data_IF_713430934371
#
_entry.id   IF_713430934371
#
_cell.length_a   1.000
_cell.length_b   1.000
_cell.length_c   1.000
_cell.angle_alpha   90.00
_cell.angle_beta   90.00
_cell.angle_gamma   90.00
#
_symmetry.space_group_name_H-M   'P 1'
#
loop_
_entity.id
_entity.type
_entity.pdbx_description
1 polymer ?
#
# COMPACT_ATOMS: atom_id res chain seq x y z
N UNK A 1 -7.95 -28.87 8.04
CA UNK A 1 -8.74 -27.59 8.43
C UNK A 1 -7.26 -26.55 8.97
N UNK A 2 -6.26 -27.45 9.54
CA UNK A 2 -5.08 -26.51 10.53
C UNK A 2 -4.11 -25.36 9.40
N UNK A 3 -4.67 -26.24 8.30
CA UNK A 3 -3.25 -25.93 6.95
C UNK A 3 -3.43 -24.35 6.41
N UNK A 4 -4.93 -23.51 6.70
CA UNK A 4 -5.40 -22.89 5.50
C UNK A 4 -4.83 -21.64 6.75
N UNK A 5 -4.47 -21.15 7.34
CA UNK A 5 -4.42 -20.03 8.29
C UNK A 5 -2.72 -19.90 8.55
N UNK A 6 -1.90 -20.87 8.41
CA UNK A 6 -0.11 -20.54 8.17
C UNK A 6 -0.14 -20.25 6.85
N UNK A 7 -1.07 -20.90 5.60
CA UNK A 7 -0.96 -20.75 4.50
C UNK A 7 -1.32 -18.89 4.07
N UNK A 8 -2.06 -18.40 4.80
CA UNK A 8 -2.76 -17.12 4.27
C UNK A 8 -1.58 -16.12 5.35
N UNK A 9 -0.95 -16.44 6.13
CA UNK A 9 0.14 -15.78 7.04
C UNK A 9 1.13 -15.38 6.20
N UNK A 10 1.81 -16.60 5.38
CA UNK A 10 2.85 -16.68 4.49
C UNK A 10 2.86 -15.74 3.09
N UNK A 11 1.33 -15.99 2.70
CA UNK A 11 1.25 -15.57 1.49
C UNK A 11 1.01 -14.05 1.59
N UNK A 12 0.92 -13.13 2.71
CA UNK A 12 0.65 -12.25 3.32
C UNK A 12 1.99 -11.45 3.02
N UNK A 13 2.94 -12.20 3.74
CA UNK A 13 4.35 -11.90 4.22
C UNK A 13 5.05 -11.78 2.41
N UNK A 14 4.52 -13.01 1.32
CA UNK A 14 5.17 -12.89 0.49
C UNK A 14 4.56 -12.10 -0.72
N UNK A 15 2.93 -11.83 -0.66
CA UNK A 15 2.88 -10.46 -0.95
C UNK A 15 3.43 -9.23 -0.74
N UNK A 16 3.52 -8.99 0.64
CA UNK A 16 3.93 -7.69 1.27
C UNK A 16 5.52 -7.48 0.50
N UNK A 17 6.25 -8.55 0.34
CA UNK A 17 7.55 -8.85 0.20
C UNK A 17 7.81 -8.47 -1.30
N UNK A 18 7.18 -9.00 -2.04
CA UNK A 18 6.90 -8.79 -3.50
C UNK A 18 6.87 -7.16 -3.95
N UNK A 19 5.94 -6.49 -3.42
CA UNK A 19 5.74 -5.31 -3.15
C UNK A 19 6.52 -3.83 -2.75
N UNK A 20 7.64 -4.50 -1.74
CA UNK A 20 8.45 -3.49 -1.67
C UNK A 20 10.14 -3.70 -2.41
N UNK A 21 9.65 -5.24 -3.16
CA UNK A 21 11.11 -5.82 -3.26
C UNK A 21 10.86 -5.23 -4.85
N UNK A 22 10.08 -4.67 -5.64
CA UNK A 22 10.02 -4.33 -6.77
C UNK A 22 9.60 -3.11 -7.05
N UNK A 23 9.56 -2.28 -5.71
CA UNK A 23 8.71 -1.17 -5.61
C UNK A 23 9.85 -0.25 -5.12
N UNK A 24 10.89 -0.64 -3.96
CA UNK A 24 11.87 0.06 -3.09
C UNK A 24 13.17 -0.11 -4.52
N UNK A 25 13.24 -1.51 -5.26
CA UNK A 25 13.62 -1.95 -6.35
C UNK A 25 13.90 -0.54 -7.65
N UNK A 26 13.04 -0.20 -8.18
CA UNK A 26 12.65 0.74 -9.05
C UNK A 26 13.61 2.32 -8.45
N UNK A 27 13.00 2.60 -7.55
CA UNK A 27 13.56 3.72 -7.13
C UNK A 27 14.92 3.67 -6.74
N UNK A 28 15.21 2.32 -6.00
CA UNK A 28 17.12 2.26 -5.99
C UNK A 28 17.97 2.51 -7.16
N UNK A 29 17.47 1.51 -8.37
CA UNK A 29 17.62 1.99 -10.00
C UNK A 29 17.61 3.35 -9.97
N UNK A 30 16.52 4.23 -9.79
CA UNK A 30 16.70 5.86 -10.36
C UNK A 30 17.24 6.47 -9.31
N UNK A 31 17.75 6.34 -8.25
CA UNK A 31 18.23 7.13 -6.91
C UNK A 31 19.41 6.68 -7.31
N UNK A 32 20.35 5.15 -6.88
CA UNK A 32 21.57 5.18 -7.13
C UNK A 32 21.86 4.61 -8.36
N UNK A 33 21.53 4.34 -9.62
CA UNK A 33 22.08 4.01 -10.78
C UNK A 33 21.96 5.35 -11.86
N UNK A 34 21.21 5.93 -11.16
CA UNK A 34 20.47 7.14 -12.17
C UNK A 34 19.69 6.70 -13.33
N UNK A 35 19.38 5.85 -12.96
CA UNK A 35 18.19 5.31 -14.24
C UNK A 35 17.12 6.09 -14.52
N UNK A 36 17.05 6.51 -15.91
CA UNK A 36 16.06 7.08 -17.19
C UNK A 36 14.59 7.16 -16.68
N UNK A 37 13.78 6.87 -15.29
CA UNK A 37 13.16 6.63 -14.66
C UNK A 37 12.07 7.94 -14.32
N UNK A 38 10.84 8.14 -14.94
CA UNK A 38 10.37 9.20 -14.69
C UNK A 38 8.86 9.13 -13.61
N UNK A 39 8.58 9.76 -13.57
CA UNK A 39 7.03 9.56 -12.62
C UNK A 39 5.69 8.69 -12.59
N UNK A 40 5.80 8.43 -13.80
CA UNK A 40 4.44 7.34 -14.37
C UNK A 40 5.20 5.93 -14.85
N UNK A 41 6.72 5.79 -14.88
CA UNK A 41 7.15 4.98 -14.79
C UNK A 41 7.39 3.95 -13.47
N UNK A 42 7.69 4.66 -12.23
CA UNK A 42 8.05 4.38 -11.07
C UNK A 42 6.49 4.09 -10.75
N UNK A 43 5.47 4.67 -11.05
CA UNK A 43 4.28 4.49 -10.51
C UNK A 43 3.58 3.27 -10.74
N UNK A 44 3.80 3.33 -12.45
CA UNK A 44 3.29 1.78 -12.98
C UNK A 44 4.29 0.86 -12.50
N UNK A 45 5.07 0.82 -12.18
CA UNK A 45 6.05 -0.52 -12.13
C UNK A 45 5.52 -0.81 -9.98
N UNK A 46 5.15 0.20 -9.51
CA UNK A 46 4.62 -0.10 -8.17
C UNK A 46 3.51 -0.67 -8.16
N UNK A 47 2.48 0.03 -9.21
CA UNK A 47 1.21 -0.59 -9.56
C UNK A 47 0.86 -2.34 -10.04
N UNK A 48 1.73 -2.62 -11.08
CA UNK A 48 2.59 -4.36 -10.99
C UNK A 48 2.65 -4.81 -10.13
N UNK A 49 3.81 -4.00 -9.37
CA UNK A 49 4.18 -5.16 -8.03
C UNK A 49 3.09 -5.19 -7.81
N UNK A 50 1.74 -4.95 -7.00
CA UNK A 50 0.65 -5.49 -6.64
C UNK A 50 -0.08 -6.17 -7.25
N UNK A 51 0.10 -6.04 -8.69
CA UNK A 51 -0.91 -7.40 -9.37
C UNK A 51 -0.45 -8.44 -9.36
N UNK A 52 0.94 -8.71 -9.59
CA UNK A 52 1.72 -9.53 -9.18
C UNK A 52 1.84 -10.06 -7.79
N UNK A 53 1.89 -9.51 -7.16
CA UNK A 53 1.29 -10.22 -5.34
C UNK A 53 -0.09 -10.65 -5.64
N UNK A 54 -1.16 -10.18 -6.14
CA UNK A 54 -2.44 -10.76 -6.22
C UNK A 54 -2.30 -11.62 -6.64
N UNK A 55 -1.83 -12.11 -8.30
CA UNK A 55 -1.70 -13.25 -9.04
C UNK A 55 -1.20 -14.01 -8.03
N UNK A 56 -0.22 -13.72 -7.39
CA UNK A 56 0.82 -15.13 -6.38
C UNK A 56 0.02 -15.18 -5.45
N UNK A 57 -0.79 -14.50 -4.14
CA UNK A 57 -1.36 -14.90 -2.77
C UNK A 57 -2.68 -15.14 -3.08
N UNK A 58 -3.29 -14.06 -3.80
CA UNK A 58 -5.01 -14.33 -4.17
C UNK A 58 -5.49 -15.24 -3.49
N UNK A 59 -5.40 -16.31 -3.72
CA UNK A 59 -6.05 -17.52 -3.99
C UNK A 59 -5.93 -18.07 -2.54
N UNK A 60 -4.98 -17.41 -1.76
CA UNK A 60 -5.09 -18.22 -0.06
C UNK A 60 -5.46 -17.21 0.56
N UNK A 61 -4.67 -15.74 0.41
CA UNK A 61 -5.17 -14.90 2.07
C UNK A 61 -6.08 -13.90 1.42
N UNK A 62 -6.33 -13.68 0.02
CA UNK A 62 -7.18 -12.95 -0.63
C UNK A 62 -6.01 -11.36 -1.09
N UNK A 63 -4.84 -11.36 -0.57
CA UNK A 63 -3.79 -10.43 -0.72
C UNK A 63 -4.08 -9.43 -0.33
N UNK A 64 -4.42 -9.21 0.85
CA UNK A 64 -4.87 -7.96 1.76
C UNK A 64 -3.59 -7.01 2.04
N UNK A 65 -1.90 -7.64 2.28
CA UNK A 65 -0.89 -6.77 1.92
C UNK A 65 -0.67 -5.52 2.30
N UNK A 66 -1.76 -4.97 2.95
CA UNK A 66 -1.78 -3.85 3.53
C UNK A 66 -2.88 -3.49 5.04
N UNK A 67 -2.80 -3.20 5.87
CA UNK A 67 -3.05 -2.84 7.14
C UNK A 67 -4.36 -2.47 6.88
N UNK A 68 -4.50 -1.21 6.26
CA UNK A 68 -5.44 -0.07 6.04
C UNK A 68 -6.54 -1.26 5.33
N UNK A 69 -6.20 -1.63 4.23
CA UNK A 69 -7.43 -2.81 3.74
C UNK A 69 -7.99 -3.71 4.34
N UNK A 70 -7.03 -4.78 5.27
CA UNK A 70 -7.45 -6.06 6.32
C UNK A 70 -8.52 -5.08 7.85
N UNK A 71 -8.16 -3.96 7.43
CA UNK A 71 -9.41 -3.18 8.78
C UNK A 71 -10.30 -3.56 8.04
N UNK A 72 -10.38 -2.15 6.69
CA UNK A 72 -11.93 -2.05 5.69
C UNK A 72 -12.54 -2.84 5.61
N UNK A 73 -12.03 -4.43 5.54
CA UNK A 73 -12.27 -5.72 4.75
C UNK A 73 -13.08 -6.39 6.52
N UNK A 74 -12.49 -6.35 7.79
CA UNK A 74 -12.81 -6.65 8.96
C UNK A 74 -14.20 -5.77 9.25
N UNK A 75 -14.08 -4.35 8.74
CA UNK A 75 -15.28 -3.58 9.06
C UNK A 75 -16.40 -3.74 8.46
N UNK A 76 -16.34 -3.64 6.94
CA UNK A 76 -17.56 -3.70 5.97
C UNK A 76 -18.06 -5.30 5.34
N UNK A 77 -16.57 -5.86 5.07
CA UNK A 77 -16.91 -7.26 4.40
C UNK A 77 -16.68 -8.57 4.96
N UNK A 78 -16.80 -8.48 6.66
CA UNK A 78 -16.73 -9.91 7.50
C UNK A 78 -15.54 -10.32 7.77
N UNK A 79 -14.07 -9.85 7.29
CA UNK A 79 -13.46 -10.80 7.65
C UNK A 79 -13.09 -10.52 9.30
N UNK A 80 -12.67 -11.84 9.49
CA UNK A 80 -12.30 -12.28 11.11
C UNK A 80 -11.39 -11.98 11.70
N UNK A 81 -11.69 -11.08 12.61
CA UNK A 81 -11.40 -9.59 13.53
C UNK A 81 -9.67 -10.30 14.00
N UNK A 82 -10.05 -11.37 14.46
CA UNK A 82 -9.02 -12.07 15.33
C UNK A 82 -7.73 -12.67 14.20
N UNK A 83 -7.97 -12.38 12.86
CA UNK A 83 -6.95 -12.91 12.20
C UNK A 83 -6.11 -11.00 11.87
N UNK A 84 -6.97 -10.18 11.99
CA UNK A 84 -6.60 -8.81 11.66
C UNK A 84 -4.98 -8.25 12.01
N UNK A 85 -4.73 -8.66 13.49
CA UNK A 85 -3.48 -8.20 14.21
C UNK A 85 -2.64 -9.25 13.26
N UNK A 86 -2.48 -10.68 13.29
CA UNK A 86 -1.21 -11.29 12.79
C UNK A 86 -1.37 -11.47 10.99
N UNK A 87 -2.12 -10.51 10.49
CA UNK A 87 -2.45 -10.85 9.07
C UNK A 87 -0.98 -8.83 9.02
N UNK A 88 -1.31 -7.79 10.00
CA UNK A 88 -1.03 -6.81 10.01
C UNK A 88 0.88 -7.01 9.93
N UNK A 89 0.87 -7.84 11.04
CA UNK A 89 2.21 -8.64 11.79
C UNK A 89 2.75 -9.23 10.44
N UNK A 90 2.41 -10.17 9.45
CA UNK A 90 2.87 -10.68 8.32
C UNK A 90 3.62 -9.74 7.49
N UNK A 91 2.42 -8.82 7.64
CA UNK A 91 2.62 -7.87 6.24
C UNK A 91 3.89 -6.88 6.70
N UNK A 92 4.14 -6.19 7.90
CA UNK A 92 5.10 -5.60 8.55
C UNK A 92 6.03 -6.59 8.11
N UNK A 93 6.59 -7.69 8.72
CA UNK A 93 7.26 -8.47 8.33
C UNK A 93 7.73 -8.87 6.91
N UNK A 94 7.24 -9.08 6.13
CA UNK A 94 7.16 -9.36 4.82
C UNK A 94 7.72 -7.61 4.04
N UNK A 95 7.76 -6.73 4.46
CA UNK A 95 7.94 -5.41 4.20
C UNK A 95 9.20 -4.75 4.22
N UNK A 96 9.64 -5.24 5.73
CA UNK A 96 10.89 -5.27 6.52
C UNK A 96 11.97 -6.39 5.91
N UNK A 97 10.98 -7.17 5.51
CA UNK A 97 12.65 -8.14 4.55
C UNK A 97 13.23 -7.89 3.26
N UNK A 98 12.00 -7.43 2.27
CA UNK A 98 12.26 -7.66 1.54
C UNK A 98 12.93 -5.48 1.68
N UNK A 99 12.92 -4.77 2.12
CA UNK A 99 13.65 -3.74 2.11
C UNK A 99 15.29 -4.45 2.50
N UNK A 100 15.47 -4.84 3.67
CA UNK A 100 16.50 -5.79 3.34
C UNK A 100 17.38 -6.10 2.60
N UNK A 101 16.50 -7.22 1.70
CA UNK A 101 17.17 -7.75 0.39
C UNK A 101 17.24 -6.48 -0.42
N UNK A 102 16.46 -5.52 -0.46
CA UNK A 102 16.83 -4.58 -1.71
C UNK A 102 18.14 -3.79 -1.27
N UNK A 103 18.43 -3.61 -0.04
CA UNK A 103 19.31 -2.55 0.93
C UNK A 103 20.61 -3.42 0.59
N UNK A 104 20.84 -5.09 0.32
CA UNK A 104 21.85 -6.13 0.38
C UNK A 104 22.23 -6.31 -1.03
N UNK A 105 21.25 -6.03 -2.30
CA UNK A 105 21.42 -6.23 -3.40
C UNK A 105 21.99 -4.58 -3.93
N UNK A 106 21.51 -3.84 -3.42
CA UNK A 106 21.87 -2.24 -3.75
C UNK A 106 23.60 -1.69 -3.03
N UNK A 107 24.00 -2.73 -1.70
CA UNK A 107 24.80 -2.40 -1.17
C UNK A 107 26.02 -1.27 -1.18
N UNK A 108 26.63 -2.01 -2.43
CA UNK A 108 27.57 -1.15 -3.00
C UNK A 108 27.21 0.20 -3.37
N UNK A 109 25.93 0.24 -4.22
CA UNK A 109 25.77 1.64 -4.36
C UNK A 109 25.45 2.51 -3.51
N UNK A 110 25.07 2.27 -2.77
CA UNK A 110 24.69 2.84 -1.39
C UNK A 110 26.16 3.34 -0.79
N UNK A 111 26.90 2.61 -0.65
CA UNK A 111 28.07 3.28 0.04
C UNK A 111 28.93 4.16 -1.37
N UNK A 112 28.79 3.66 -2.10
CA UNK A 112 29.35 4.61 -3.37
C UNK A 112 28.43 5.80 -3.56
N UNK A 113 26.97 5.97 -3.44
CA UNK A 113 26.48 6.83 -3.55
C UNK A 113 26.75 8.26 -2.18
N UNK A 114 26.55 7.61 -0.78
CA UNK A 114 26.61 7.98 0.39
C UNK A 114 28.40 8.87 0.45
N UNK A 115 29.47 8.17 -0.50
CA UNK A 115 30.52 8.59 -0.15
C UNK A 115 31.02 9.92 -1.36
N UNK A 116 29.78 9.52 -2.53
CA UNK A 116 30.69 10.53 -3.54
C UNK A 116 29.95 11.92 -3.33
N UNK A 117 28.61 11.75 -2.55
CA UNK A 117 27.44 12.96 -2.11
C UNK A 117 27.64 13.47 -0.39
N UNK A 118 29.02 13.03 0.06
CA UNK A 118 29.52 12.94 1.50
C UNK A 118 28.40 13.28 2.34
N UNK A 119 27.67 12.15 1.97
CA UNK A 119 26.29 12.05 3.28
C UNK A 119 27.04 11.31 3.97
N UNK A 120 26.64 11.66 5.27
CA UNK A 120 26.92 10.45 6.78
C UNK A 120 25.71 10.36 6.79
N UNK A 121 25.43 8.72 7.26
CA UNK A 121 24.28 8.08 7.48
C UNK A 121 24.04 8.58 8.85
N UNK A 122 22.35 8.64 8.95
CA UNK A 122 21.78 8.82 10.25
C UNK A 122 21.30 10.81 10.02
N UNK A 123 22.35 11.22 9.50
CA UNK A 123 22.11 13.05 9.64
C UNK A 123 20.74 13.43 8.57
N UNK A 124 20.10 14.22 8.71
CA UNK A 124 18.69 14.92 8.02
C UNK A 124 18.88 15.11 6.52
N UNK A 125 20.51 14.72 5.90
CA UNK A 125 20.63 14.84 4.78
C UNK A 125 20.72 13.58 3.88
N UNK A 126 20.68 12.70 4.49
CA UNK A 126 20.64 11.28 4.42
C UNK A 126 19.42 10.24 4.12
N UNK A 127 18.71 11.14 5.01
CA UNK A 127 16.77 10.97 5.24
C UNK A 127 16.69 10.38 3.43
N UNK A 128 16.97 11.45 2.68
CA UNK A 128 16.61 10.85 1.25
C UNK A 128 16.63 9.91 0.84
N UNK A 129 17.88 9.25 1.32
CA UNK A 129 18.00 7.92 0.95
C UNK A 129 17.05 6.56 1.49
N UNK A 130 16.94 6.92 2.54
CA UNK A 130 15.40 6.10 3.13
C UNK A 130 14.02 6.75 2.50
N UNK A 131 13.80 7.51 1.12
CA UNK A 131 13.00 7.75 0.16
C UNK A 131 12.89 6.44 -0.61
N UNK A 132 14.56 5.72 -0.59
CA UNK A 132 13.93 4.84 -1.49
C UNK A 132 13.06 3.19 -1.15
N UNK A 133 12.73 3.35 0.41
CA UNK A 133 12.13 2.90 0.89
C UNK A 133 10.88 2.80 1.35
N UNK A 134 10.67 3.89 2.13
CA UNK A 134 9.49 4.67 2.86
C UNK A 134 9.36 5.96 2.28
N UNK A 135 8.28 6.82 2.47
CA UNK A 135 7.46 8.01 1.93
C UNK A 135 8.35 9.27 2.99
N UNK A 136 8.36 10.12 2.62
CA UNK A 136 8.41 11.75 2.96
C UNK A 136 7.57 12.40 2.53
N UNK A 137 7.33 13.59 3.03
CA UNK A 137 6.39 14.62 2.15
C UNK A 137 7.68 15.03 1.77
N UNK A 138 6.59 16.08 0.67
CA UNK A 138 7.54 17.33 0.09
C UNK A 138 7.76 18.10 1.20
N UNK A 139 8.76 18.83 0.97
CA UNK A 139 8.79 20.11 1.69
C UNK A 139 8.26 21.09 2.37
N UNK A 140 7.38 21.81 1.76
CA UNK A 140 6.35 22.71 1.35
C UNK A 140 4.99 22.38 2.44
N UNK A 141 4.73 20.90 2.45
CA UNK A 141 3.46 20.45 2.96
C UNK A 141 3.39 20.63 4.63
N UNK A 142 2.52 20.85 5.57
CA UNK A 142 2.71 20.70 6.38
C UNK A 142 2.30 19.01 6.88
N UNK A 143 2.26 18.59 8.24
CA UNK A 143 1.53 16.96 8.71
C UNK A 143 -0.25 17.13 8.26
N UNK A 144 -0.74 17.90 8.45
CA UNK A 144 -2.10 17.85 8.09
C UNK A 144 -2.25 17.86 6.69
N UNK A 145 -1.65 18.27 5.95
CA UNK A 145 -2.00 18.30 4.47
C UNK A 145 -1.56 17.14 4.00
N UNK A 146 -0.29 16.89 4.48
CA UNK A 146 -0.02 15.33 4.49
C UNK A 146 -0.80 14.43 4.06
N UNK A 147 -1.57 14.55 5.71
CA UNK A 147 -2.20 13.59 6.12
C UNK A 147 -3.63 13.36 5.62
N UNK A 148 -3.94 14.64 4.88
CA UNK A 148 -5.10 14.73 4.14
C UNK A 148 -4.93 13.97 2.74
N UNK A 149 -3.99 14.17 2.30
CA UNK A 149 -3.44 13.33 0.91
C UNK A 149 -3.78 12.03 0.52
N UNK A 150 -3.18 11.27 1.97
CA UNK A 150 -3.24 10.14 2.25
C UNK A 150 -4.30 9.32 2.78
N UNK A 151 -5.21 10.21 3.38
CA UNK A 151 -6.42 10.43 3.15
C UNK A 151 -7.57 10.04 2.04
N UNK A 152 -7.06 10.75 1.29
CA UNK A 152 -7.91 10.97 -0.05
C UNK A 152 -7.52 9.74 -1.10
N UNK A 153 -6.20 9.97 -1.06
CA UNK A 153 -5.21 9.16 -1.97
C UNK A 153 -6.13 7.42 -1.95
N UNK A 154 -5.96 7.12 -0.47
CA UNK A 154 -6.16 5.32 -0.03
C UNK A 154 -7.84 5.38 -0.10
N UNK A 155 -9.07 6.54 0.58
CA UNK A 155 -10.18 6.18 0.37
C UNK A 155 -10.25 6.53 -1.60
N UNK A 156 -9.98 6.94 -2.31
CA UNK A 156 -9.87 6.33 -3.72
C UNK A 156 -9.33 4.86 -3.78
N UNK A 157 -8.44 4.53 -3.74
CA UNK A 157 -7.92 2.89 -3.95
C UNK A 157 -8.67 2.07 -3.20
N UNK A 158 -8.94 1.67 -2.23
CA UNK A 158 -10.81 0.94 -1.39
C UNK A 158 -11.80 1.37 -2.08
N UNK A 159 -12.42 2.44 -2.78
CA UNK A 159 -13.29 2.58 -3.41
C UNK A 159 -13.28 1.71 -4.76
N UNK A 160 -12.15 1.79 -5.49
CA UNK A 160 -11.83 0.93 -6.59
C UNK A 160 -11.52 -0.58 -6.13
N UNK A 161 -10.73 -0.77 -4.88
CA UNK A 161 -10.65 -2.22 -4.83
C UNK A 161 -11.55 -3.03 -4.26
N UNK A 162 -12.56 -2.74 -3.65
CA UNK A 162 -14.29 -3.15 -3.25
C UNK A 162 -15.19 -3.28 -4.50
N UNK A 163 -14.82 -2.08 -5.72
CA UNK A 163 -15.55 -2.20 -6.68
C UNK A 163 -15.62 -3.04 -7.78
N UNK A 164 -14.25 -3.35 -7.65
CA UNK A 164 -13.51 -4.65 -8.40
C UNK A 164 -13.76 -6.06 -8.03
N UNK A 165 -14.13 -5.78 -7.37
CA UNK A 165 -14.19 -7.47 -6.55
C UNK A 165 -14.86 -7.67 -5.79
N UNK A 166 -16.19 -6.59 -6.18
CA UNK A 166 -17.89 -6.86 -6.09
C UNK A 166 -18.54 -7.30 -7.00
N UNK A 167 -19.25 -8.95 -7.11
CA UNK A 167 -19.70 -9.47 -7.67
C UNK A 167 -21.18 -8.99 -8.30
N UNK A 168 -21.55 -8.01 -7.62
CA UNK A 168 -22.65 -7.18 -7.24
C UNK A 168 -22.83 -6.71 -8.50
N UNK A 169 -21.52 -5.69 -8.66
CA UNK A 169 -21.27 -5.10 -9.81
C UNK A 169 -21.32 -5.86 -11.00
N UNK A 170 -22.17 -5.51 -11.79
CA UNK A 170 -21.83 -6.04 -13.34
C UNK A 170 -21.04 -5.60 -13.94
N UNK A 171 -20.18 -4.22 -13.94
CA UNK A 171 -18.97 -3.98 -14.84
C UNK A 171 -17.93 -4.28 -14.59
N UNK A 172 -18.08 -4.99 -13.06
CA UNK A 172 -16.60 -5.67 -12.44
C UNK A 172 -16.15 -6.33 -13.58
N UNK A 173 -14.39 -6.36 -13.84
CA UNK A 173 -14.13 -6.72 -14.78
C UNK A 173 -14.03 -8.70 -13.72
N UNK A 174 -13.33 -9.75 -14.74
CA UNK A 174 -12.85 -11.10 -14.51
C UNK A 174 -12.10 -11.28 -13.41
N UNK A 175 -12.21 -11.85 -12.50
CA UNK A 175 -11.04 -11.43 -11.41
C UNK A 175 -9.11 -11.76 -11.64
N UNK A 176 -8.71 -12.43 -12.62
CA UNK A 176 -7.74 -11.92 -13.26
C UNK A 176 -7.07 -10.36 -14.11
N UNK A 177 -8.32 -10.16 -14.40
CA UNK A 177 -8.47 -8.42 -14.94
C UNK A 177 -8.76 -7.31 -13.35
N UNK A 178 -9.43 -8.04 -12.64
CA UNK A 178 -9.38 -6.89 -11.14
C UNK A 178 -8.12 -6.92 -10.67
N UNK A 179 -6.96 -7.95 -10.64
CA UNK A 179 -5.85 -7.69 -9.91
C UNK A 179 -5.18 -6.56 -10.81
N UNK A 180 -5.00 -6.33 -12.22
CA UNK A 180 -4.17 -5.19 -12.86
C UNK A 180 -5.16 -4.52 -13.01
N UNK A 181 -6.48 -3.96 -12.63
CA UNK A 181 -6.94 -2.89 -12.45
C UNK A 181 -6.89 -2.06 -11.47
N UNK A 182 -6.59 -2.98 -10.28
CA UNK A 182 -5.86 -2.41 -9.10
C UNK A 182 -4.73 -1.92 -8.99
N UNK A 183 -3.80 -2.66 -9.70
CA UNK A 183 -2.36 -2.40 -10.04
C UNK A 183 -2.29 -0.81 -10.67
N UNK A 184 -3.20 -0.92 -11.79
CA UNK A 184 -3.21 0.39 -12.70
C UNK A 184 -3.94 1.92 -11.72
N UNK A 185 -5.03 1.21 -11.07
CA UNK A 185 -5.21 2.05 -10.00
C UNK A 185 -3.75 3.11 -9.14
N UNK A 186 -2.92 2.05 -8.69
CA UNK A 186 -2.35 2.64 -7.92
C UNK A 186 -1.15 3.17 -8.73
N UNK A 187 -0.81 3.01 -9.93
CA UNK A 187 -0.42 3.78 -11.02
C UNK A 187 -0.73 5.20 -11.38
N UNK A 188 -2.17 5.38 -11.54
CA UNK A 188 -2.84 6.52 -11.48
C UNK A 188 -2.64 7.55 -10.52
N UNK A 189 -3.22 6.64 -9.17
CA UNK A 189 -2.82 7.85 -8.04
C UNK A 189 -1.17 8.07 -7.58
N UNK A 190 -0.05 7.35 -8.04
CA UNK A 190 0.89 7.15 -7.19
C UNK A 190 1.57 8.30 -8.88
N UNK A 191 0.86 8.57 -10.05
CA UNK A 191 1.38 9.61 -11.24
C UNK A 191 1.03 10.75 -10.89
N UNK A 192 -0.37 10.81 -10.63
CA UNK A 192 -1.30 12.31 -10.26
C UNK A 192 -0.81 13.18 -8.75
N UNK A 193 -0.45 12.03 -7.41
CA UNK A 193 -0.74 12.59 -6.36
C UNK A 193 0.91 12.13 -5.27
N UNK A 194 1.60 11.31 -6.32
CA UNK A 194 3.02 10.91 -5.62
C UNK A 194 3.64 11.72 -5.24
N UNK A 195 4.13 12.68 -6.40
CA UNK A 195 5.02 14.04 -5.71
C UNK A 195 4.50 14.90 -4.64
N UNK A 196 3.60 14.55 -3.90
CA UNK A 196 3.11 15.21 -2.48
C UNK A 196 3.73 14.46 -1.82
N UNK A 197 3.09 13.64 -1.06
CA UNK A 197 3.60 12.30 -0.28
C UNK A 197 4.30 10.84 -0.90
N UNK A 198 4.82 10.56 -1.30
CA UNK A 198 5.10 9.45 -2.11
C UNK A 198 3.89 8.01 -2.41
N UNK A 199 2.62 8.63 -2.29
CA UNK A 199 1.67 7.82 -2.17
C UNK A 199 1.76 6.46 -1.17
N UNK A 200 1.83 6.72 0.22
CA UNK A 200 1.88 5.58 0.62
C UNK A 200 1.08 4.44 0.93
N UNK A 201 -0.23 5.30 0.93
CA UNK A 201 -1.99 4.28 1.05
C UNK A 201 -2.04 2.92 1.67
N UNK A 202 -1.23 2.71 2.93
CA UNK A 202 -0.37 0.88 3.27
C UNK A 202 0.84 1.25 4.45
N UNK A 203 -0.28 1.02 6.00
CA UNK A 203 0.71 1.10 6.74
C UNK A 203 1.86 0.17 6.51
N UNK A 204 1.63 -0.74 6.37
CA UNK A 204 2.97 -2.21 6.21
C UNK A 204 4.37 -1.50 4.93
N UNK A 205 3.55 -0.96 4.20
CA UNK A 205 4.65 -0.68 3.08
C UNK A 205 5.28 0.48 2.86
N UNK A 206 4.95 1.53 4.17
CA UNK A 206 6.12 2.21 4.64
C UNK A 206 6.61 1.96 6.23
N UNK A 207 5.67 1.66 6.95
CA UNK A 207 6.41 1.85 8.76
C UNK A 207 7.43 0.22 8.38
N UNK A 208 7.48 -0.99 7.72
CA UNK A 208 8.08 -1.99 7.78
C UNK A 208 9.65 -1.50 7.21
N UNK A 209 9.47 -0.97 6.05
CA UNK A 209 10.82 -0.73 5.09
C UNK A 209 11.64 0.48 6.46
N UNK A 210 10.85 1.48 7.08
CA UNK A 210 11.09 2.42 7.83
C UNK A 210 11.74 1.84 9.45
N UNK A 211 11.11 0.94 9.98
CA UNK A 211 11.99 -0.08 10.98
C UNK A 211 13.09 -0.63 10.68
N UNK A 212 13.37 -1.14 9.09
CA UNK A 212 14.49 -1.57 8.62
C UNK A 212 15.74 -0.19 8.29
N UNK A 213 15.26 0.67 7.86
CA UNK A 213 15.87 1.81 7.69
C UNK A 213 16.84 2.56 9.19
N UNK A 214 15.32 2.38 10.03
CA UNK A 214 16.03 2.88 11.69
C UNK A 214 17.52 1.77 11.57
N UNK A 215 16.77 0.22 11.67
CA UNK A 215 18.26 -0.19 12.07
C UNK A 215 19.12 -0.31 11.49
N UNK A 216 18.99 0.04 10.42
CA UNK A 216 20.45 0.02 8.87
C UNK A 216 21.30 1.20 9.33
N UNK A 217 21.01 1.91 10.08
CA UNK A 217 22.05 2.94 10.25
C UNK A 217 21.06 4.79 10.14
N UNK A 218 20.31 4.58 9.91
CA UNK A 218 19.87 6.10 9.35
C UNK A 218 18.71 6.45 10.85
N UNK A 219 19.06 5.74 11.77
CA UNK A 219 18.16 5.81 13.12
C UNK A 219 16.98 6.84 12.91
N UNK A 220 17.30 8.10 14.03
CA UNK A 220 15.69 8.84 13.83
C UNK A 220 16.01 9.70 12.69
N UNK A 221 16.32 9.75 11.68
CA UNK A 221 16.42 10.80 10.37
C UNK A 221 15.28 9.84 9.59
N UNK A 222 15.25 8.21 9.55
CA UNK A 222 14.26 7.88 8.86
C UNK A 222 13.09 8.32 9.59
N UNK A 223 12.40 9.00 10.42
CA UNK A 223 11.14 9.01 11.18
C UNK A 223 10.52 10.19 10.12
N UNK A 224 11.58 11.26 9.37
CA UNK A 224 11.22 12.59 9.21
C UNK A 224 10.85 13.45 9.45
N UNK A 225 10.36 14.68 9.39
CA UNK A 225 9.66 15.74 10.10
C UNK A 225 8.98 15.62 10.58
N UNK A 226 8.65 16.14 11.57
CA UNK A 226 7.92 16.49 12.00
C UNK A 226 6.72 15.09 13.27
N UNK A 227 7.43 14.02 13.04
CA UNK A 227 7.25 12.25 13.30
C UNK A 227 6.39 12.09 12.27
N UNK A 228 6.61 12.42 10.77
CA UNK A 228 5.66 12.04 9.63
C UNK A 228 5.61 10.58 9.63
N UNK A 229 6.93 10.19 10.15
CA UNK A 229 6.81 8.45 9.61
C UNK A 229 6.03 7.35 10.41
N UNK A 230 5.45 8.52 11.35
CA UNK A 230 4.92 7.65 12.53
C UNK A 230 3.19 7.77 12.32
N UNK A 231 3.10 8.35 11.75
CA UNK A 231 1.74 9.65 11.82
C UNK A 231 1.09 9.26 10.14
N UNK A 232 1.41 9.91 9.48
CA UNK A 232 0.85 10.17 8.45
C UNK A 232 0.79 8.70 7.38
N UNK A 233 1.44 8.06 7.31
CA UNK A 233 1.56 6.57 6.54
C UNK A 233 0.92 5.47 7.17
N UNK A 234 0.63 5.87 8.53
CA UNK A 234 0.01 4.96 9.39
C UNK A 234 -1.47 5.45 9.47
N UNK A 235 -1.95 6.11 10.15
CA UNK A 235 -3.41 6.93 9.94
C UNK A 235 -3.93 7.22 9.47
N UNK A 236 -3.43 8.02 7.99
CA UNK A 236 -3.78 8.79 7.08
C UNK A 236 -4.43 7.42 5.84
N UNK A 237 -3.94 6.62 5.38
CA UNK A 237 -4.25 5.23 5.25
C UNK A 237 -5.18 4.45 5.62
N UNK A 238 -5.26 4.23 6.93
CA UNK A 238 -6.18 3.89 7.82
C UNK A 238 -7.39 4.42 7.78
N UNK A 239 -7.41 5.80 8.08
CA UNK A 239 -8.89 6.76 8.08
C UNK A 239 -9.41 6.86 6.74
N UNK A 240 -8.49 6.63 5.79
CA UNK A 240 -9.05 6.82 4.06
C UNK A 240 -9.57 5.28 3.76
N UNK A 241 -9.24 4.27 4.19
CA UNK A 241 -9.30 3.04 3.23
C UNK A 241 -10.67 2.95 4.36
N UNK A 242 -11.37 3.39 5.95
CA UNK A 242 -12.74 2.95 6.29
C UNK A 242 -13.85 4.62 4.90
N UNK A 243 -13.03 5.27 5.34
CA UNK A 243 -13.77 6.33 4.37
C UNK A 243 -14.59 6.06 2.90
N UNK A 244 -13.45 4.88 2.55
CA UNK A 244 -13.65 4.63 0.83
C UNK A 244 -14.57 3.67 1.09
N UNK A 245 -14.31 2.37 1.84
CA UNK A 245 -15.19 1.13 2.15
C UNK A 245 -16.48 1.81 2.39
N UNK A 246 -16.51 2.71 3.31
CA UNK A 246 -17.70 3.46 3.78
C UNK A 246 -19.19 4.21 2.52
N UNK A 247 -17.91 4.95 1.91
CA UNK A 247 -18.73 5.34 0.20
C UNK A 247 -18.99 4.43 -0.84
N UNK A 248 -18.15 3.52 -0.62
CA UNK A 248 -18.69 2.22 -1.80
C UNK A 248 -20.05 1.47 -1.41
N UNK A 249 -19.50 0.65 0.30
CA UNK A 249 -21.00 -0.24 0.64
C UNK A 249 -21.88 0.53 0.75
N UNK A 250 -21.99 2.02 1.14
CA UNK A 250 -23.35 2.23 2.03
C UNK A 250 -23.63 3.94 0.92
N UNK A 251 -23.22 3.91 -0.41
CA UNK A 251 -23.50 5.44 -1.00
C UNK A 251 -23.53 4.66 -2.24
N UNK A 252 -22.45 4.13 -2.86
CA UNK A 252 -22.69 3.30 -4.25
C UNK A 252 -23.70 1.81 -4.51
N UNK A 253 -23.15 0.96 -3.94
CA UNK A 253 -24.08 -0.70 -3.62
C UNK A 253 -25.16 -0.05 -3.70
N UNK A 254 -26.19 0.93 -2.54
CA UNK A 254 -27.60 0.55 -2.57
C UNK A 254 -28.39 1.05 -3.78
N UNK A 255 -27.76 1.28 -5.01
CA UNK A 255 -27.95 2.14 -6.45
C UNK A 255 -27.85 0.65 -7.24
N UNK A 256 -27.27 -0.52 -7.16
CA UNK A 256 -26.79 -0.71 -7.91
C UNK A 256 -28.66 -1.54 -8.52
N UNK A 257 -28.17 -1.96 -9.98
CA UNK A 257 -29.33 -2.37 -10.71
C UNK A 257 -30.17 -4.02 -10.05
N UNK A 258 -29.50 -4.83 -9.92
CA UNK A 258 -29.00 -5.95 -8.82
C UNK A 258 -30.09 -6.11 -7.32
N UNK A 259 -29.97 -5.25 -6.68
CA UNK A 259 -30.41 -4.70 -5.54
C UNK A 259 -31.63 -3.92 -5.08
N UNK A 260 -32.05 -2.91 -6.34
CA UNK A 260 -32.96 -2.40 -6.89
C UNK A 260 -34.20 -3.72 -6.97
N UNK A 261 -33.81 -4.80 -8.04
CA UNK A 261 -35.04 -5.86 -7.88
C UNK A 261 -35.30 -6.64 -7.06
N UNK A 262 -34.23 -6.65 -5.68
CA UNK A 262 -34.51 -7.20 -4.74
C UNK A 262 -35.53 -6.87 -3.89
N UNK A 263 -35.22 -5.42 -3.67
CA UNK A 263 -36.03 -4.49 -2.93
C UNK A 263 -37.50 -4.54 -3.40
N UNK A 264 -37.66 -4.45 -4.49
CA UNK A 264 -39.07 -4.50 -5.28
C UNK A 264 -39.95 -5.89 -4.69
N UNK A 265 -39.57 -6.64 -5.06
CA UNK A 265 -40.23 -8.17 -4.88
C UNK A 265 -40.15 -8.31 -2.92
N UNK A 266 -39.11 -7.91 -2.31
CA UNK A 266 -40.00 -8.26 -0.73
C UNK A 266 -40.76 -7.32 -0.67
N UNK A 267 -41.49 -6.27 -1.08
CA UNK A 267 -42.54 -5.02 -1.32
C UNK A 267 -43.63 -5.44 -1.64
N UNK A 268 -43.21 -6.70 -3.30
CA UNK A 268 -44.48 -7.57 -3.64
C UNK A 268 -45.20 -8.15 -2.67
N UNK A 269 -44.37 -9.08 -2.30
CA UNK A 269 -44.37 -10.68 -0.79
C UNK A 269 -45.52 -10.04 0.08
N UNK A 270 -45.28 -8.75 0.79
CA UNK A 270 -45.66 -8.02 1.67
C UNK A 270 -47.27 -7.58 1.50
N UNK A 271 -47.41 -7.26 0.63
CA UNK A 271 -48.78 -6.89 0.11
C UNK A 271 -49.84 -8.43 0.04
#
# INVERSE_FOLDING_TARGET
MQKSYLGELISEFIGSFILIFIGAGVVAALVLEGAGIGQWEISIVWGMAVAMAIFVTGSISGTHINPAVTLALATFKGFDKKKVIPYIIAQMLGTFAAAAVVYGLYRSSFLLYEQTNNLVRGTQESAKLVGIFSTFPKPHLSTMEALLVEIAITAFLLIVVLAVGDTRNQAAPTPGMAAVMIGITIAIIGSSFGPLTGFAMNPARDLGPRLFAIFAGWGSAAIGPNNYGFIVPIFGPIIGAQLGAFIYEKIIVPYFPTMQVVAKSKVEIKK
#
